data_IF_220349972896
#
_entry.id   IF_220349972896
#
_cell.length_a   1.000
_cell.length_b   1.000
_cell.length_c   1.000
_cell.angle_alpha   90.00
_cell.angle_beta   90.00
_cell.angle_gamma   90.00
#
_symmetry.space_group_name_H-M   'P 1'
#
loop_
_entity.id
_entity.type
_entity.pdbx_description
1 polymer ?
#
# COMPACT_ATOMS: atom_id res chain seq x y z
N UNK A 1 -0.95 -9.41 -0.06
CA UNK A 1 -1.60 -9.94 -1.27
C UNK A 1 -2.53 -8.66 -2.25
N UNK A 2 -2.61 -8.78 -3.66
CA UNK A 2 -4.07 -8.41 -4.31
C UNK A 2 -4.30 -9.66 -5.12
N UNK A 3 -5.72 -9.42 -4.78
CA UNK A 3 -6.87 -9.99 -5.60
C UNK A 3 -6.52 -10.62 -7.18
N UNK A 4 -6.87 -11.74 -7.27
CA UNK A 4 -7.10 -11.74 -8.84
C UNK A 4 -7.98 -11.11 -9.80
N UNK A 5 -8.84 -10.72 -8.80
CA UNK A 5 -10.50 -9.80 -9.56
C UNK A 5 -10.17 -8.75 -8.63
N UNK A 6 -10.42 -7.54 -9.03
CA UNK A 6 -10.53 -6.11 -8.04
C UNK A 6 -12.12 -6.09 -7.61
N UNK A 7 -12.31 -5.52 -6.55
CA UNK A 7 -13.93 -5.55 -5.99
C UNK A 7 -14.29 -4.31 -5.91
N UNK A 8 -15.07 -3.17 -6.49
CA UNK A 8 -15.20 -1.70 -6.33
C UNK A 8 -16.63 -2.04 -5.80
N UNK A 9 -16.91 -2.92 -5.32
CA UNK A 9 -18.02 -2.76 -4.72
C UNK A 9 -18.47 -1.43 -3.74
N UNK A 10 -18.11 -1.38 -2.58
CA UNK A 10 -17.79 -0.15 -2.08
C UNK A 10 -17.30 0.88 -2.24
N UNK A 11 -16.45 1.16 -3.14
CA UNK A 11 -16.29 2.39 -3.87
C UNK A 11 -17.01 2.86 -5.78
N UNK A 12 -17.88 2.36 -5.84
CA UNK A 12 -18.55 2.13 -6.85
C UNK A 12 -17.96 3.34 -8.23
N UNK A 13 -17.50 4.56 -7.73
CA UNK A 13 -17.54 5.53 -8.31
C UNK A 13 -16.13 5.52 -9.04
N UNK A 14 -15.11 4.62 -7.79
CA UNK A 14 -13.43 4.24 -8.75
C UNK A 14 -13.92 3.03 -9.57
N UNK A 15 -14.42 2.83 -10.11
CA UNK A 15 -14.82 1.76 -10.99
C UNK A 15 -14.18 1.80 -12.23
N UNK A 16 -13.24 1.41 -12.70
CA UNK A 16 -12.34 1.30 -13.98
C UNK A 16 -13.13 1.11 -15.06
N UNK A 17 -13.35 1.81 -16.35
CA UNK A 17 -14.35 1.64 -17.52
C UNK A 17 -13.60 -0.31 -18.24
N UNK A 18 -12.39 -0.61 -17.86
CA UNK A 18 -11.98 -1.57 -18.43
C UNK A 18 -11.57 -2.52 -17.12
N UNK A 19 -11.53 -3.75 -16.90
CA UNK A 19 -11.01 -4.59 -16.13
C UNK A 19 -9.39 -4.52 -15.75
N UNK A 20 -9.24 -4.20 -14.48
CA UNK A 20 -7.45 -4.20 -13.93
C UNK A 20 -7.54 -5.29 -13.06
N UNK A 21 -6.33 -6.03 -13.04
CA UNK A 21 -5.91 -6.44 -12.07
C UNK A 21 -5.77 -5.91 -10.64
N UNK A 22 -5.68 -6.44 -9.31
CA UNK A 22 -5.69 -5.69 -8.31
C UNK A 22 -4.00 -5.20 -8.18
N UNK A 23 -3.02 -5.85 -8.60
CA UNK A 23 -2.30 -4.95 -8.85
C UNK A 23 -2.31 -3.33 -9.50
N UNK A 24 -2.82 -3.64 -10.37
CA UNK A 24 -2.93 -2.43 -11.33
C UNK A 24 -3.78 -1.25 -10.32
N UNK A 25 -5.26 -1.86 -9.86
CA UNK A 25 -5.57 -0.85 -8.60
C UNK A 25 -4.80 -0.41 -7.65
N UNK A 26 -3.66 -1.56 -6.92
CA UNK A 26 -2.70 -0.72 -6.10
C UNK A 26 -2.06 -0.06 -6.76
N UNK A 27 -1.81 -0.10 -7.50
CA UNK A 27 -0.93 1.15 -8.14
C UNK A 27 -1.15 2.65 -8.59
N UNK A 28 -2.69 2.09 -8.97
CA UNK A 28 -3.25 3.57 -8.56
C UNK A 28 -3.53 3.73 -7.59
N UNK A 29 -3.85 3.21 -6.71
CA UNK A 29 -4.15 3.72 -5.01
C UNK A 29 -2.28 4.31 -4.32
N UNK A 30 -1.25 3.89 -4.89
CA UNK A 30 0.24 4.06 -4.91
C UNK A 30 -0.23 5.97 -4.77
N UNK A 31 -0.19 5.77 -6.46
CA UNK A 31 0.05 7.49 -7.31
C UNK A 31 -0.89 8.24 -7.07
N UNK A 32 -1.62 7.82 -6.53
CA UNK A 32 -2.74 8.67 -5.37
C UNK A 32 -2.37 8.88 -4.41
N UNK A 33 -1.71 8.04 -3.32
CA UNK A 33 -1.47 8.72 -2.04
C UNK A 33 -0.14 9.30 -2.06
N UNK A 34 0.35 9.09 -2.98
CA UNK A 34 2.48 9.58 -3.08
C UNK A 34 2.26 10.97 -2.48
N UNK A 35 1.56 11.82 -3.19
CA UNK A 35 1.58 13.76 -2.98
C UNK A 35 1.24 13.94 -1.65
N UNK A 36 0.32 13.20 -1.34
CA UNK A 36 -0.41 13.21 0.52
C UNK A 36 0.56 12.73 1.36
N UNK A 37 1.43 11.99 0.88
CA UNK A 37 2.82 11.16 1.89
C UNK A 37 3.85 11.83 1.32
N UNK A 38 3.84 12.81 0.57
CA UNK A 38 4.87 13.66 0.72
C UNK A 38 5.00 14.64 1.69
N UNK A 39 3.48 15.50 1.32
CA UNK A 39 3.58 16.49 2.28
C UNK A 39 3.56 16.40 3.58
N UNK A 40 3.31 14.93 3.84
CA UNK A 40 3.32 14.80 5.87
C UNK A 40 4.61 14.36 5.49
N UNK A 41 5.72 15.06 4.64
CA UNK A 41 7.31 14.68 4.87
C UNK A 41 7.66 13.13 4.86
N UNK A 42 6.90 12.58 4.66
CA UNK A 42 6.96 10.82 3.90
C UNK A 42 7.53 10.23 2.73
N UNK A 43 8.49 9.30 2.65
CA UNK A 43 8.56 9.18 1.18
C UNK A 43 9.33 7.16 1.21
N UNK A 44 8.93 6.99 0.17
CA UNK A 44 8.89 5.35 -0.17
C UNK A 44 10.69 5.45 -0.46
N UNK A 45 11.05 4.68 0.58
CA UNK A 45 12.57 4.26 0.04
C UNK A 45 12.79 2.99 0.18
N UNK A 46 11.91 2.35 0.02
CA UNK A 46 11.96 0.82 -0.79
C UNK A 46 10.52 0.57 -1.36
N UNK A 47 10.89 -0.10 -2.27
CA UNK A 47 9.39 -0.54 -3.15
C UNK A 47 9.96 -1.98 -3.91
N UNK A 48 9.78 -3.51 -3.83
CA UNK A 48 10.07 -4.35 -4.56
C UNK A 48 9.04 -5.62 -5.12
N UNK A 49 9.06 -5.96 -5.57
CA UNK A 49 8.35 -7.75 -6.17
C UNK A 49 8.40 -8.26 -4.69
N UNK A 50 7.09 -8.98 -4.83
CA UNK A 50 7.50 -9.87 -3.56
C UNK A 50 7.36 -11.11 -4.31
N UNK A 51 7.04 -12.05 -3.63
CA UNK A 51 6.96 -13.63 -3.80
C UNK A 51 7.07 -14.84 -2.98
N UNK A 52 7.50 -15.81 -3.07
CA UNK A 52 7.73 -17.13 -1.98
C UNK A 52 8.25 -16.48 -1.06
N UNK A 53 8.25 -17.18 0.37
CA UNK A 53 9.35 -17.14 1.47
C UNK A 53 10.24 -18.42 1.02
N UNK A 54 11.63 -17.48 0.83
CA UNK A 54 12.82 -18.77 0.55
C UNK A 54 12.84 -19.42 2.05
N UNK A 55 12.60 -18.73 2.97
CA UNK A 55 12.32 -19.80 4.62
C UNK A 55 11.15 -18.54 5.00
N UNK A 56 10.01 -19.71 5.22
CA UNK A 56 8.81 -19.26 5.63
C UNK A 56 7.42 -20.37 5.27
N UNK A 57 6.71 -20.21 5.97
CA UNK A 57 5.29 -20.65 5.27
C UNK A 57 4.96 -21.17 4.22
N UNK A 58 5.15 -22.28 3.32
CA UNK A 58 4.57 -22.39 1.83
C UNK A 58 3.12 -21.74 1.92
N UNK A 59 2.38 -21.56 1.95
CA UNK A 59 1.31 -21.30 1.75
C UNK A 59 0.91 -19.53 1.99
N UNK A 60 2.31 -18.78 1.95
CA UNK A 60 1.86 -17.59 2.10
C UNK A 60 2.90 -17.17 1.26
N UNK A 61 2.59 -16.36 0.12
CA UNK A 61 3.16 -15.07 -0.08
C UNK A 61 2.96 -13.52 -0.33
N UNK A 62 4.02 -12.57 -0.51
CA UNK A 62 3.60 -11.75 -1.32
C UNK A 62 3.53 -11.00 -2.26
N UNK A 63 2.54 -10.19 -3.00
CA UNK A 63 3.02 -9.01 -4.47
C UNK A 63 3.72 -8.55 -4.13
N UNK A 64 3.57 -7.69 -3.19
CA UNK A 64 4.34 -6.35 -3.25
C UNK A 64 5.13 -6.19 -1.86
N UNK A 65 6.45 -5.23 -1.69
CA UNK A 65 6.84 -5.48 -0.16
C UNK A 65 7.24 -3.13 -0.51
N UNK A 66 6.52 -2.79 0.32
CA UNK A 66 7.11 -1.25 0.12
C UNK A 66 7.58 -0.73 1.86
N UNK A 67 8.31 -0.15 2.01
CA UNK A 67 9.37 0.69 3.18
C UNK A 67 9.20 2.50 2.46
N UNK A 68 8.34 2.73 3.56
CA UNK A 68 7.85 4.06 4.20
C UNK A 68 8.72 4.37 5.41
N UNK A 69 9.89 5.70 4.71
CA UNK A 69 9.98 6.15 6.22
C UNK A 69 9.34 7.61 6.13
N UNK A 70 9.15 7.87 7.79
CA UNK A 70 8.04 8.88 8.19
C UNK A 70 8.43 9.61 9.60
N UNK A 71 8.85 10.40 9.68
CA UNK A 71 9.16 11.13 10.89
C UNK A 71 8.44 10.62 12.29
N UNK A 72 6.94 10.24 12.26
CA UNK A 72 6.26 9.27 13.38
C UNK A 72 5.35 8.13 12.48
N UNK A 73 4.48 7.83 13.64
CA UNK A 73 3.50 7.09 13.61
C UNK A 73 2.29 7.62 13.40
N UNK A 74 2.21 8.83 14.11
CA UNK A 74 1.24 10.08 14.30
C UNK A 74 1.31 10.70 12.94
N UNK A 75 2.27 11.09 12.09
CA UNK A 75 2.38 12.30 11.10
C UNK A 75 2.37 11.01 10.29
N UNK A 76 2.07 9.65 10.25
CA UNK A 76 2.18 8.99 8.75
C UNK A 76 0.37 8.18 8.91
N UNK A 77 -0.34 8.21 10.01
CA UNK A 77 -1.52 7.91 10.53
C UNK A 77 -2.21 9.62 10.01
N UNK A 78 -1.45 10.97 10.11
CA UNK A 78 -2.42 12.10 10.20
C UNK A 78 -2.91 12.22 8.39
N UNK A 79 -2.05 11.59 7.70
CA UNK A 79 -2.47 11.52 6.38
C UNK A 79 -3.64 11.17 5.98
N UNK A 80 -3.90 9.94 6.93
CA UNK A 80 -5.18 8.92 6.45
C UNK A 80 -6.19 9.33 6.99
N UNK A 81 -6.71 10.92 7.19
CA UNK A 81 -7.72 11.72 7.39
C UNK A 81 -7.81 12.62 6.42
N UNK A 82 -6.91 13.00 5.35
CA UNK A 82 -6.96 13.99 4.36
C UNK A 82 -8.50 13.95 3.35
N UNK A 83 -9.11 14.85 3.05
CA UNK A 83 -10.19 14.11 2.19
C UNK A 83 -9.66 13.76 0.76
N UNK A 84 -8.68 14.44 0.22
CA UNK A 84 -8.84 13.84 -1.37
C UNK A 84 -7.71 12.68 -0.66
N UNK A 85 -6.77 12.45 -0.08
CA UNK A 85 -6.22 11.03 0.22
C UNK A 85 -7.52 9.90 0.81
N UNK A 86 -8.01 10.02 0.85
CA UNK A 86 -9.73 9.10 1.25
C UNK A 86 -10.59 9.44 -0.15
N UNK A 87 -10.46 10.04 -0.86
CA UNK A 87 -11.38 9.73 -2.24
C UNK A 87 -10.73 8.71 -3.11
N UNK A 88 -9.15 8.36 -2.84
CA UNK A 88 -8.72 7.18 -3.84
C UNK A 88 -8.94 6.12 -2.48
N UNK A 89 -8.77 5.60 -1.75
CA UNK A 89 -8.49 4.77 -0.23
C UNK A 89 -9.33 3.40 -1.38
N UNK A 90 -10.40 4.18 -1.60
CA UNK A 90 -11.34 2.38 -2.63
C UNK A 90 -10.64 1.76 -3.71
N UNK A 91 -9.23 2.49 -4.29
CA UNK A 91 -8.01 1.40 -4.58
C UNK A 91 -7.67 0.23 -3.72
N UNK A 92 -7.09 0.80 -2.77
CA UNK A 92 -6.61 -0.11 -2.17
C UNK A 92 -7.26 -1.13 -1.66
N UNK A 93 -8.49 -0.79 -1.15
CA UNK A 93 -9.90 -1.77 -0.62
C UNK A 93 -10.04 -2.59 -1.60
N UNK A 94 -10.38 -2.32 -3.12
CA UNK A 94 -10.60 -3.47 -3.96
C UNK A 94 -9.40 -4.02 -3.74
N UNK A 95 -8.24 -3.59 -4.46
CA UNK A 95 -7.24 -4.45 -5.18
C UNK A 95 -6.86 -5.39 -3.70
N UNK A 96 -6.84 -5.07 -2.25
CA UNK A 96 -5.93 -5.56 -1.18
C UNK A 96 -6.39 -7.16 -0.64
N UNK A 97 -6.27 -8.33 -1.06
CA UNK A 97 -6.52 -9.78 -0.33
C UNK A 97 -6.16 -9.30 0.99
N UNK A 98 -4.79 -9.72 1.12
CA UNK A 98 -4.33 -9.36 2.62
C UNK A 98 -2.94 -8.70 2.59
N UNK A 99 -2.51 -7.84 4.03
CA UNK A 99 -1.71 -7.02 4.05
C UNK A 99 -1.30 -6.99 5.40
N UNK A 100 0.11 -6.85 5.76
CA UNK A 100 0.60 -6.31 6.94
C UNK A 100 1.52 -4.73 6.50
N UNK A 101 0.28 -4.10 7.99
CA UNK A 101 1.30 -2.60 7.91
C UNK A 101 2.00 -2.95 9.41
N UNK A 102 3.39 -3.08 9.27
CA UNK A 102 4.17 -2.56 10.10
C UNK A 102 5.61 -2.29 10.83
N UNK A 103 4.67 -0.46 11.84
CA UNK A 103 5.99 0.27 11.87
C UNK A 103 7.38 -0.14 12.87
N UNK A 104 8.19 0.14 12.35
CA UNK A 104 9.99 0.03 12.59
C UNK A 104 10.72 1.09 12.91
N UNK A 105 11.18 0.81 13.54
CA UNK A 105 12.70 1.61 14.05
C UNK A 105 13.92 1.46 13.49
N UNK A 106 14.48 2.17 13.08
CA UNK A 106 16.58 1.71 12.75
C UNK A 106 17.02 1.54 13.72
N UNK A 107 17.57 0.36 14.29
CA UNK A 107 18.26 -0.15 14.92
C UNK A 107 19.83 0.62 14.82
N UNK A 108 21.20 0.80 15.49
CA UNK A 108 22.35 1.03 15.05
C UNK A 108 22.52 -0.18 14.35
N UNK A 109 23.56 -0.22 13.35
CA UNK A 109 23.84 -1.39 12.71
C UNK A 109 25.30 -1.62 13.71
N UNK A 110 25.63 -2.81 13.20
CA UNK A 110 26.41 -3.36 14.43
C UNK A 110 27.99 -2.92 12.66
N UNK A 111 29.15 -2.18 13.96
CA UNK A 111 30.31 -2.23 12.51
C UNK A 111 30.72 -3.51 12.03
#
# INVERSE_FOLDING_TARGET
>A
MTRDVVDYTANPELTPEVSISGAEAFNRYIEHTLPYLRESGGNIVFLGDGGEFLIGPEDEKWDLVMLIRQSSAQLFLAFSSHQDYLAGIGHRTAAIEDSRLLPMAELPKPN
#
